data_IF_716521549664
#
_entry.id   IF_716521549664
#
_cell.length_a   1.000
_cell.length_b   1.000
_cell.length_c   1.000
_cell.angle_alpha   90.00
_cell.angle_beta   90.00
_cell.angle_gamma   90.00
#
_symmetry.space_group_name_H-M   'P 1'
#
loop_
_entity.id
_entity.type
_entity.pdbx_description
1 polymer ?
#
# COMPACT_ATOMS: atom_id res chain seq x y z
N UNK A 1 -34.16 5.92 26.80
CA UNK A 1 -33.38 4.91 26.75
C UNK A 1 -33.21 4.27 25.22
N UNK A 2 -34.00 4.70 24.35
CA UNK A 2 -32.88 4.92 23.00
C UNK A 2 -31.85 5.90 22.85
N UNK A 3 -31.70 7.00 22.90
CA UNK A 3 -30.55 7.82 22.63
C UNK A 3 -29.48 7.38 23.08
N UNK A 4 -29.36 6.54 24.15
CA UNK A 4 -27.60 5.99 24.55
C UNK A 4 -27.72 5.48 23.29
N UNK A 5 -28.03 3.87 22.61
CA UNK A 5 -27.85 3.20 22.02
C UNK A 5 -27.32 3.94 20.42
N UNK A 6 -27.52 5.01 20.38
CA UNK A 6 -27.31 5.45 18.75
C UNK A 6 -25.77 6.07 18.98
N UNK A 7 -25.54 7.14 20.01
CA UNK A 7 -24.19 7.43 20.52
C UNK A 7 -23.40 6.21 20.30
N UNK A 8 -23.68 5.04 21.18
CA UNK A 8 -22.57 4.36 21.44
C UNK A 8 -22.52 3.17 20.20
N UNK A 9 -23.60 2.83 19.36
CA UNK A 9 -23.56 1.79 17.88
C UNK A 9 -23.22 2.50 16.56
N UNK A 10 -23.25 3.91 16.22
CA UNK A 10 -23.45 4.62 15.27
C UNK A 10 -22.22 6.32 15.05
N UNK A 11 -22.16 7.05 16.33
CA UNK A 11 -21.38 8.08 16.84
C UNK A 11 -20.01 7.17 17.13
N UNK A 12 -19.96 6.59 18.02
CA UNK A 12 -18.67 6.20 18.76
C UNK A 12 -17.56 5.21 17.68
N UNK A 13 -18.51 4.75 16.83
CA UNK A 13 -17.04 3.52 15.95
C UNK A 13 -16.74 4.60 14.91
N UNK A 14 -17.57 6.03 14.45
CA UNK A 14 -16.81 6.74 13.83
C UNK A 14 -15.51 7.25 13.86
N UNK A 15 -16.18 7.42 15.31
CA UNK A 15 -14.78 8.76 16.39
C UNK A 15 -13.61 7.55 16.67
N UNK A 16 -13.55 6.28 16.52
CA UNK A 16 -12.18 5.64 16.90
C UNK A 16 -11.12 5.88 15.64
N UNK A 17 -11.29 6.17 14.83
CA UNK A 17 -10.07 6.48 14.14
C UNK A 17 -9.75 5.19 13.21
N UNK A 18 -9.91 4.07 13.74
CA UNK A 18 -9.75 2.94 13.16
C UNK A 18 -10.67 2.11 12.96
N UNK A 19 -10.96 1.51 11.93
CA UNK A 19 -11.97 0.63 10.95
C UNK A 19 -12.76 0.43 12.45
N UNK A 20 -14.52 0.65 11.96
CA UNK A 20 -14.65 -0.15 12.51
C UNK A 20 -15.02 -1.95 13.06
N UNK A 21 -15.17 -2.35 13.94
CA UNK A 21 -14.98 -4.29 14.08
C UNK A 21 -16.61 -4.23 13.07
N UNK A 22 -16.08 -4.82 12.52
CA UNK A 22 -16.66 -5.99 11.31
C UNK A 22 -18.42 -6.86 11.89
N UNK A 23 -18.29 -6.80 13.36
CA UNK A 23 -18.92 -7.29 14.22
C UNK A 23 -20.93 -6.74 14.49
N UNK A 24 -20.55 -5.48 13.92
CA UNK A 24 -21.74 -4.80 14.02
C UNK A 24 -22.50 -4.12 12.82
N UNK A 25 -21.80 -4.57 11.62
CA UNK A 25 -22.46 -3.93 10.61
C UNK A 25 -23.35 -4.63 9.68
N UNK A 26 -25.05 -4.01 9.55
CA UNK A 26 -25.73 -4.88 8.67
C UNK A 26 -25.57 -4.51 7.56
N UNK A 27 -25.93 -5.43 6.11
CA UNK A 27 -25.67 -5.35 4.86
C UNK A 27 -25.93 -4.03 4.41
N UNK A 28 -26.92 -3.27 4.57
CA UNK A 28 -27.44 -1.99 4.34
C UNK A 28 -26.37 -1.20 4.88
N UNK A 29 -25.37 -0.55 5.34
CA UNK A 29 -24.45 0.39 5.99
C UNK A 29 -23.79 0.94 5.40
N UNK A 30 -23.56 2.40 4.63
CA UNK A 30 -23.13 3.10 4.04
C UNK A 30 -21.63 3.28 4.71
N UNK A 31 -20.61 2.65 4.18
CA UNK A 31 -18.95 3.22 4.08
C UNK A 31 -18.38 4.89 4.63
N UNK A 32 -18.85 5.11 5.19
CA UNK A 32 -17.94 6.39 5.48
C UNK A 32 -16.99 6.77 5.94
N UNK A 33 -15.68 7.43 5.25
CA UNK A 33 -14.54 7.22 5.98
C UNK A 33 -14.75 7.75 7.57
N UNK A 34 -14.10 7.17 7.84
CA UNK A 34 -13.56 7.51 9.52
C UNK A 34 -13.17 9.03 9.40
N UNK A 35 -13.63 9.51 11.04
CA UNK A 35 -12.98 10.94 11.48
C UNK A 35 -11.66 10.69 11.41
N UNK A 36 -10.84 11.51 10.73
CA UNK A 36 -9.46 10.88 10.78
C UNK A 36 -9.52 12.47 12.14
N UNK A 37 -8.66 11.78 13.04
CA UNK A 37 -8.02 12.52 14.15
C UNK A 37 -7.10 13.83 13.76
N UNK A 38 -7.24 15.04 14.09
CA UNK A 38 -6.08 15.94 13.87
C UNK A 38 -7.10 17.26 13.11
N UNK A 39 -8.37 17.50 12.86
CA UNK A 39 -9.09 18.48 12.63
C UNK A 39 -9.43 19.68 13.63
N UNK A 40 -8.01 20.47 13.76
CA UNK A 40 -8.44 21.54 15.43
C UNK A 40 -10.20 22.14 15.24
N UNK A 41 -10.28 22.22 14.29
CA UNK A 41 -11.90 23.48 14.07
C UNK A 41 -12.77 21.94 13.93
N UNK A 42 -12.77 20.84 14.50
CA UNK A 42 -13.46 20.22 14.32
C UNK A 42 -14.69 20.29 13.18
N UNK A 43 -14.26 20.92 12.07
CA UNK A 43 -15.56 21.03 10.64
C UNK A 43 -15.27 19.44 10.25
N UNK A 44 -14.44 18.43 10.02
CA UNK A 44 -14.61 17.34 9.25
C UNK A 44 -15.70 16.39 10.16
N UNK A 45 -15.09 16.76 11.39
CA UNK A 45 -16.73 15.72 12.55
C UNK A 45 -17.94 16.91 12.69
N UNK A 46 -18.29 18.02 12.00
CA UNK A 46 -19.75 18.49 12.30
C UNK A 46 -20.36 18.29 11.18
N UNK A 47 -19.83 17.76 9.66
CA UNK A 47 -19.58 17.33 8.35
C UNK A 47 -20.85 15.98 8.67
N UNK A 48 -19.95 15.12 9.52
CA UNK A 48 -20.29 14.02 9.64
C UNK A 48 -21.56 13.93 10.62
N UNK A 49 -21.64 14.98 11.19
CA UNK A 49 -22.68 14.17 12.77
C UNK A 49 -23.51 15.10 11.48
N UNK A 50 -24.14 16.31 11.06
CA UNK A 50 -24.71 16.87 9.95
C UNK A 50 -25.23 15.86 9.15
N UNK A 51 -24.94 15.14 8.74
CA UNK A 51 -25.37 13.79 7.55
C UNK A 51 -25.58 12.93 8.29
N UNK A 52 -25.12 12.28 9.38
CA UNK A 52 -25.64 11.12 10.18
C UNK A 52 -27.23 11.95 10.98
N UNK A 53 -27.06 13.21 11.18
CA UNK A 53 -28.18 13.58 11.78
C UNK A 53 -29.93 13.84 10.89
N UNK A 54 -29.17 14.18 9.69
CA UNK A 54 -30.24 14.23 8.72
C UNK A 54 -30.87 12.86 8.42
N UNK A 55 -30.05 11.65 8.16
CA UNK A 55 -30.44 10.51 8.03
C UNK A 55 -31.58 9.90 9.25
N UNK A 56 -30.95 10.75 10.49
CA UNK A 56 -32.12 9.92 11.63
C UNK A 56 -33.01 10.60 11.60
N UNK A 57 -33.38 11.81 11.11
CA UNK A 57 -34.78 12.44 10.58
C UNK A 57 -35.40 11.79 9.85
N UNK A 58 -34.84 10.73 9.23
CA UNK A 58 -35.61 9.85 8.27
C UNK A 58 -35.53 10.42 6.51
N UNK A 59 -34.49 11.34 6.07
CA UNK A 59 -34.37 11.92 4.93
C UNK A 59 -33.23 10.84 3.93
N UNK A 60 -33.74 10.61 2.97
CA UNK A 60 -32.55 10.21 1.85
C UNK A 60 -31.65 10.78 1.66
N UNK A 61 -30.31 9.80 1.70
CA UNK A 61 -29.19 10.28 1.80
C UNK A 61 -28.69 11.07 0.52
N UNK A 62 -29.40 11.77 -0.54
CA UNK A 62 -29.18 12.39 -1.47
C UNK A 62 -29.37 13.79 -0.68
N UNK A 63 -30.81 13.99 0.17
CA UNK A 63 -31.33 14.95 1.15
C UNK A 63 -30.05 15.25 2.08
N UNK A 64 -29.39 14.45 2.77
CA UNK A 64 -28.33 14.19 3.71
C UNK A 64 -27.60 14.98 3.14
N UNK A 65 -26.83 14.90 2.16
CA UNK A 65 -25.26 15.37 1.90
C UNK A 65 -26.20 16.49 0.94
N UNK A 66 -27.27 16.96 0.44
CA UNK A 66 -27.55 18.20 -0.09
C UNK A 66 -27.87 18.94 1.56
N UNK A 67 -27.81 18.86 2.13
CA UNK A 67 -27.95 19.68 3.52
C UNK A 67 -26.44 20.43 4.02
N UNK A 68 -25.54 19.27 3.79
CA UNK A 68 -23.83 20.02 3.93
C UNK A 68 -23.74 20.53 2.52
N UNK A 69 -23.85 20.55 1.40
CA UNK A 69 -23.31 21.06 0.71
C UNK A 69 -24.00 22.62 0.98
N UNK A 70 -25.46 22.65 1.23
CA UNK A 70 -26.23 24.15 1.85
C UNK A 70 -25.56 24.85 2.71
N UNK A 71 -24.90 24.15 3.95
CA UNK A 71 -24.43 24.20 5.23
C UNK A 71 -23.05 25.29 4.35
N UNK A 72 -22.45 24.27 3.50
CA UNK A 72 -21.12 24.98 2.98
C UNK A 72 -20.80 26.57 1.96
N UNK A 73 -22.48 26.35 1.23
CA UNK A 73 -22.65 27.62 0.90
C UNK A 73 -22.75 28.90 1.51
N UNK A 74 -23.71 28.10 2.43
CA UNK A 74 -23.92 29.45 4.02
C UNK A 74 -22.72 29.67 3.89
N UNK A 75 -21.90 28.90 4.63
CA UNK A 75 -20.21 29.49 4.82
C UNK A 75 -19.72 30.41 3.84
N UNK A 76 -19.83 30.08 2.74
CA UNK A 76 -19.66 30.90 1.49
C UNK A 76 -20.11 32.29 1.51
N UNK A 77 -21.44 32.18 1.66
CA UNK A 77 -21.90 33.84 1.63
C UNK A 77 -21.63 34.58 3.01
N UNK A 78 -21.47 33.71 4.25
CA UNK A 78 -20.89 34.39 5.11
C UNK A 78 -19.27 34.67 4.83
N UNK A 79 -18.41 33.96 4.34
CA UNK A 79 -17.29 34.78 3.88
C UNK A 79 -17.37 36.23 3.07
N UNK A 80 -18.13 35.79 1.84
CA UNK A 80 -18.88 37.18 0.94
C UNK A 80 -18.84 38.34 1.88
N UNK A 81 -19.98 38.37 2.87
CA UNK A 81 -20.22 39.27 3.64
C UNK A 81 -19.02 39.69 4.58
N UNK A 82 -17.70 39.20 5.22
CA UNK A 82 -17.21 39.29 5.86
C UNK A 82 -15.72 39.68 5.12
N UNK A 83 -15.88 39.75 3.52
CA UNK A 83 -14.79 39.99 2.91
C UNK A 83 -14.95 41.85 2.68
N UNK A 84 -16.94 42.01 2.42
CA UNK A 84 -17.19 43.41 2.04
C UNK A 84 -16.39 44.36 3.31
N UNK A 85 -16.38 44.08 4.38
CA UNK A 85 -15.66 44.52 5.59
C UNK A 85 -14.49 44.42 5.60
N UNK A 86 -13.75 43.86 5.04
CA UNK A 86 -12.07 43.31 5.12
C UNK A 86 -11.73 44.51 4.35
N UNK A 87 -10.54 44.65 5.11
CA UNK A 87 -9.29 46.08 4.62
C UNK A 87 -8.24 45.64 3.85
N UNK A 88 -8.03 44.10 3.72
CA UNK A 88 -7.07 43.26 2.86
C UNK A 88 -6.95 42.03 2.81
N UNK A 89 -6.63 41.76 1.99
CA UNK A 89 -6.82 40.12 1.81
C UNK A 89 -5.29 39.53 1.27
N UNK A 90 -4.70 38.03 1.99
CA UNK A 90 -3.53 37.85 1.66
C UNK A 90 -3.49 36.65 0.38
N UNK A 91 -2.38 36.68 0.08
CA UNK A 91 -2.32 35.83 -1.04
C UNK A 91 -2.76 34.23 -0.81
N UNK A 92 -2.40 33.61 0.23
CA UNK A 92 -2.65 32.53 0.91
C UNK A 92 -4.38 32.22 1.03
N UNK A 93 -4.80 33.04 2.08
CA UNK A 93 -6.40 33.61 1.86
C UNK A 93 -7.51 33.24 0.54
N UNK A 94 -6.76 34.29 -0.44
CA UNK A 94 -7.39 34.12 -1.82
C UNK A 94 -7.36 32.82 -2.02
N UNK A 95 -6.06 32.16 -2.29
CA UNK A 95 -6.30 31.02 -3.00
C UNK A 95 -7.34 29.97 -2.17
N UNK A 96 -7.06 29.75 -1.30
CA UNK A 96 -8.64 29.36 -0.05
C UNK A 96 -9.86 29.27 -0.57
N UNK A 97 -9.74 30.88 -0.84
CA UNK A 97 -11.12 31.42 -1.14
C UNK A 97 -11.70 30.76 -2.37
N UNK A 98 -10.86 30.54 -3.50
CA UNK A 98 -10.73 30.31 -4.82
C UNK A 98 -11.44 28.58 -4.96
N UNK A 99 -10.53 27.97 -3.85
CA UNK A 99 -10.42 26.26 -3.63
C UNK A 99 -11.91 26.33 -3.39
N UNK A 100 -12.34 27.11 -1.74
CA UNK A 100 -14.01 27.13 -1.86
C UNK A 100 -14.81 27.42 -2.53
N UNK A 101 -14.52 28.49 -3.37
CA UNK A 101 -15.62 28.80 -4.75
C UNK A 101 -16.11 27.57 -5.27
N UNK A 102 -14.66 27.19 -5.97
CA UNK A 102 -14.69 25.81 -6.72
C UNK A 102 -15.39 24.53 -6.10
N UNK A 103 -15.06 24.14 -5.17
CA UNK A 103 -15.75 23.19 -4.16
C UNK A 103 -16.97 23.14 -4.35
N UNK A 104 -17.28 24.76 -3.80
CA UNK A 104 -18.83 24.70 -3.84
C UNK A 104 -19.29 24.58 -5.05
N UNK A 105 -19.29 25.45 -5.62
CA UNK A 105 -19.86 25.49 -7.07
C UNK A 105 -19.92 24.01 -7.52
N UNK A 106 -18.75 23.18 -7.77
CA UNK A 106 -18.81 21.67 -8.25
C UNK A 106 -19.61 20.88 -7.48
N UNK A 107 -19.69 21.01 -6.00
CA UNK A 107 -21.11 19.85 -5.31
C UNK A 107 -22.15 20.48 -5.71
N UNK A 108 -22.37 22.46 -5.56
CA UNK A 108 -23.91 22.38 -5.63
C UNK A 108 -24.23 21.71 -7.26
N UNK A 109 -23.41 22.03 -7.89
CA UNK A 109 -23.95 21.45 -9.48
C UNK A 109 -23.91 19.90 -10.00
N UNK A 110 -22.68 19.32 -9.17
CA UNK A 110 -23.38 17.60 -9.05
C UNK A 110 -24.52 17.41 -8.40
N UNK A 111 -24.96 17.77 -7.49
CA UNK A 111 -25.81 17.85 -6.34
C UNK A 111 -27.42 18.45 -6.78
N UNK A 112 -26.94 19.13 -7.74
CA UNK A 112 -28.59 19.52 -8.40
C UNK A 112 -29.27 18.66 -9.33
N UNK A 113 -28.09 17.82 -9.71
CA UNK A 113 -28.48 16.83 -10.97
C UNK A 113 -28.70 15.22 -10.02
N UNK A 114 -28.70 15.31 -8.88
CA UNK A 114 -29.24 14.10 -8.11
C UNK A 114 -30.92 14.01 -7.86
N UNK A 115 -31.98 13.08 -8.25
CA UNK A 115 -32.92 13.08 -7.85
C UNK A 115 -33.13 12.89 -5.73
N UNK A 116 -33.94 13.94 -5.57
CA UNK A 116 -33.97 13.39 -4.19
C UNK A 116 -33.18 15.09 -3.44
N UNK A 117 -32.16 15.63 -3.90
CA UNK A 117 -31.56 16.56 -3.60
C UNK A 117 -32.25 17.88 -2.95
N UNK A 118 -31.58 18.76 -1.90
CA UNK A 118 -32.26 19.81 -1.46
C UNK A 118 -31.44 20.76 -2.42
N UNK A 119 -30.67 20.91 -3.30
CA UNK A 119 -30.12 21.57 -4.11
C UNK A 119 -30.50 21.60 -5.20
N UNK A 120 -31.48 23.08 -5.17
CA UNK A 120 -32.09 23.68 -6.60
C UNK A 120 -32.08 24.42 -7.21
N UNK A 121 -32.27 25.20 -7.90
CA UNK A 121 -32.43 26.01 -9.32
C UNK A 121 -31.70 27.44 -8.41
N UNK A 122 -32.35 27.90 -7.25
CA UNK A 122 -32.10 29.00 -6.14
C UNK A 122 -30.86 28.94 -5.34
N UNK A 123 -30.74 27.44 -4.98
CA UNK A 123 -29.38 27.22 -4.11
C UNK A 123 -28.16 27.30 -5.35
N UNK A 124 -28.16 27.13 -6.68
CA UNK A 124 -26.98 27.77 -7.49
C UNK A 124 -27.03 29.05 -8.33
N UNK A 125 -28.24 29.65 -8.19
CA UNK A 125 -28.44 31.13 -8.24
C UNK A 125 -27.25 31.50 -6.91
N UNK A 126 -28.14 31.23 -6.01
CA UNK A 126 -27.13 32.20 -5.01
C UNK A 126 -25.57 31.93 -4.98
N UNK A 127 -25.53 30.54 -5.55
CA UNK A 127 -23.67 30.04 -5.44
C UNK A 127 -23.46 30.74 -6.69
N UNK A 128 -23.62 31.07 -8.00
CA UNK A 128 -23.56 31.82 -8.82
C UNK A 128 -23.24 33.03 -8.55
N UNK A 129 -24.33 33.63 -7.90
CA UNK A 129 -24.23 34.99 -7.49
C UNK A 129 -23.20 35.76 -5.92
N UNK A 130 -22.99 34.41 -5.30
CA UNK A 130 -21.97 34.36 -4.39
C UNK A 130 -20.66 34.31 -4.97
N UNK A 131 -20.13 33.44 -5.83
CA UNK A 131 -18.65 33.98 -6.56
C UNK A 131 -18.38 34.57 -6.88
N UNK A 132 -19.66 35.09 -8.16
CA UNK A 132 -19.72 36.57 -8.76
C UNK A 132 -19.22 38.23 -7.31
N UNK A 133 -19.67 37.88 -6.64
CA UNK A 133 -19.67 38.80 -5.40
C UNK A 133 -18.09 38.88 -5.14
N UNK A 134 -17.86 37.49 -4.66
CA UNK A 134 -16.15 37.51 -4.14
C UNK A 134 -14.87 37.63 -4.78
N UNK A 135 -15.19 37.29 -6.28
CA UNK A 135 -14.40 37.57 -7.16
C UNK A 135 -14.24 39.01 -7.56
N UNK A 136 -15.30 39.59 -7.35
CA UNK A 136 -15.35 41.32 -7.72
C UNK A 136 -15.00 41.66 -6.28
N UNK A 137 -15.00 41.36 -5.32
CA UNK A 137 -14.72 42.34 -4.28
C UNK A 137 -13.20 41.63 -3.65
N UNK A 138 -12.63 40.96 -4.19
CA UNK A 138 -11.11 40.24 -4.08
C UNK A 138 -10.52 40.98 -5.16
N UNK A 139 -11.02 41.27 -6.33
CA UNK A 139 -10.34 41.91 -7.09
C UNK A 139 -9.70 43.42 -6.86
N UNK A 140 -11.26 44.17 -6.51
CA UNK A 140 -10.89 45.21 -5.59
C UNK A 140 -9.92 45.58 -4.48
N UNK A 141 -9.80 44.69 -4.04
CA UNK A 141 -8.46 44.55 -2.73
C UNK A 141 -7.39 44.30 -3.36
N UNK A 142 -7.39 43.56 -4.64
CA UNK A 142 -6.09 43.35 -5.39
C UNK A 142 -5.41 44.57 -5.63
N UNK A 143 -6.38 45.10 -6.53
CA UNK A 143 -6.20 46.42 -6.65
C UNK A 143 -5.72 47.27 -5.78
N UNK A 144 -6.44 47.56 -4.40
CA UNK A 144 -5.87 48.23 -3.70
C UNK A 144 -4.95 48.02 -3.25
N UNK A 145 -4.13 46.80 -2.50
CA UNK A 145 -2.67 46.52 -2.29
C UNK A 145 -1.92 46.86 -3.58
N UNK A 146 -1.88 47.85 -4.34
CA UNK A 146 -1.24 48.37 -5.51
C UNK A 146 -0.78 49.78 -5.48
N UNK A 147 -1.70 50.31 -4.54
CA UNK A 147 -1.95 52.23 -3.74
C UNK A 147 -1.87 52.20 -2.59
N UNK A 148 -0.60 52.45 -1.70
CA UNK A 148 -0.44 52.84 -0.65
C UNK A 148 -0.34 52.07 0.62
N UNK A 149 0.19 51.71 1.28
CA UNK A 149 0.72 51.75 2.65
C UNK A 149 0.16 52.98 3.04
N UNK A 150 -0.69 53.22 4.20
CA UNK A 150 -1.19 54.14 5.35
C UNK A 150 -2.88 54.23 5.61
N UNK A 151 -2.65 53.68 6.31
CA UNK A 151 -3.36 53.64 7.99
C UNK A 151 -4.60 54.60 7.83
N UNK A 152 -5.87 53.94 7.78
CA UNK A 152 -7.17 54.60 9.05
C UNK A 152 -8.31 53.49 9.42
N UNK A 153 -8.02 52.86 10.73
CA UNK A 153 -9.02 52.52 11.45
C UNK A 153 -10.52 52.33 11.05
N UNK A 154 -11.43 52.01 11.95
CA UNK A 154 -12.62 51.63 12.63
C UNK A 154 -13.80 51.80 11.77
N UNK A 155 -14.69 50.78 11.96
CA UNK A 155 -16.36 51.27 13.23
C UNK A 155 -16.39 49.78 13.14
N UNK A 156 -16.61 49.70 14.44
CA UNK A 156 -17.67 48.36 15.26
C UNK A 156 -18.82 49.02 14.65
N UNK A 157 -19.19 47.37 14.21
CA UNK A 157 -20.84 47.36 14.43
C UNK A 157 -21.09 45.53 14.70
N UNK A 158 -21.84 45.54 15.91
CA UNK A 158 -22.19 44.46 16.32
C UNK A 158 -23.42 43.86 15.06
N UNK A 159 -22.94 42.96 14.39
CA UNK A 159 -24.04 41.94 13.23
C UNK A 159 -24.92 41.41 14.16
N UNK A 160 -25.86 42.12 14.63
CA UNK A 160 -27.15 40.96 14.83
C UNK A 160 -27.22 40.18 13.74
N UNK A 161 -26.93 39.07 13.11
CA UNK A 161 -27.55 38.06 12.45
C UNK A 161 -28.69 38.06 12.29
N UNK A 162 -29.57 38.66 10.82
CA UNK A 162 -30.40 37.80 10.64
C UNK A 162 -29.78 37.26 9.51
N UNK A 163 -30.58 35.36 9.10
CA UNK A 163 -30.50 34.90 8.12
C UNK A 163 -31.13 36.06 6.92
N UNK A 164 -30.59 35.86 5.43
CA UNK A 164 -31.05 35.84 4.20
C UNK A 164 -31.60 34.39 3.56
N UNK A 165 -31.67 33.91 4.35
CA UNK A 165 -32.86 32.51 4.19
C UNK A 165 -33.74 33.17 5.21
N UNK A 166 -35.12 34.10 4.86
CA UNK A 166 -36.46 33.98 5.50
C UNK A 166 -36.74 32.61 6.32
N UNK A 167 -36.91 32.62 7.73
CA UNK A 167 -37.44 31.96 8.54
C UNK A 167 -37.36 30.58 9.08
N UNK A 168 -35.85 30.23 8.53
CA UNK A 168 -35.23 28.98 9.23
C UNK A 168 -34.00 29.54 9.95
N UNK A 169 -34.21 29.67 11.17
CA UNK A 169 -33.74 29.91 12.29
C UNK A 169 -33.47 28.47 13.21
N UNK A 170 -32.99 27.56 13.41
CA UNK A 170 -32.72 26.39 14.40
C UNK A 170 -32.43 26.94 15.74
N UNK A 171 -32.93 26.63 16.72
CA UNK A 171 -33.09 27.50 18.06
C UNK A 171 -31.75 26.41 18.62
N UNK A 172 -30.75 27.01 18.62
CA UNK A 172 -29.20 26.31 19.54
C UNK A 172 -28.67 26.49 18.38
N UNK A 173 -29.01 26.51 17.49
CA UNK A 173 -27.33 26.85 15.84
C UNK A 173 -26.43 27.68 16.39
N UNK A 174 -24.70 27.20 16.69
CA UNK A 174 -24.01 27.38 17.10
C UNK A 174 -23.48 28.81 17.22
N UNK A 175 -24.16 29.86 17.84
CA UNK A 175 -24.18 30.95 17.99
C UNK A 175 -23.24 31.32 18.57
N UNK A 176 -21.72 30.61 18.67
CA UNK A 176 -20.07 30.99 18.78
C UNK A 176 -19.57 32.22 18.18
N UNK A 177 -19.87 33.62 18.74
CA UNK A 177 -19.49 34.79 17.81
C UNK A 177 -17.89 34.70 17.45
N UNK A 178 -17.31 33.83 16.83
CA UNK A 178 -16.06 33.16 16.14
C UNK A 178 -15.74 32.48 15.83
N UNK A 179 -17.29 31.52 15.96
CA UNK A 179 -17.24 30.16 14.81
C UNK A 179 -17.25 30.31 12.99
N UNK A 180 -16.39 30.15 12.48
CA UNK A 180 -16.92 30.08 10.83
C UNK A 180 -16.88 31.90 10.31
N UNK A 181 -16.04 32.48 10.92
CA UNK A 181 -15.69 34.07 10.31
C UNK A 181 -14.78 34.50 9.80
N UNK A 182 -14.69 34.64 8.50
CA UNK A 182 -13.37 34.67 7.40
C UNK A 182 -12.43 36.41 8.09
N UNK A 183 -13.22 36.70 8.86
CA UNK A 183 -12.50 38.13 9.44
C UNK A 183 -11.46 38.18 10.51
N UNK A 184 -10.40 38.24 9.98
CA UNK A 184 -9.19 38.25 11.02
C UNK A 184 -8.32 40.07 11.19
N UNK A 185 -9.41 40.56 11.94
CA UNK A 185 -8.99 41.68 12.14
C UNK A 185 -7.35 42.13 13.32
N UNK A 186 -7.15 40.51 14.02
CA UNK A 186 -6.07 40.45 14.85
C UNK A 186 -4.64 39.48 14.56
N UNK A 187 -3.76 39.91 14.82
CA UNK A 187 -2.70 38.54 14.33
C UNK A 187 -2.52 37.52 15.07
N UNK A 188 -3.71 36.49 14.46
CA UNK A 188 -3.35 35.06 15.35
C UNK A 188 -2.56 34.13 15.16
N UNK A 189 -1.17 34.65 14.15
CA UNK A 189 0.36 33.74 14.21
C UNK A 189 0.69 33.31 15.91
N UNK A 190 0.28 33.93 16.71
CA UNK A 190 1.07 33.62 18.01
C UNK A 190 0.14 32.68 18.92
N UNK A 191 -1.24 32.11 18.34
CA UNK A 191 -1.81 30.98 18.73
C UNK A 191 -1.91 29.92 17.94
N UNK A 192 -0.81 29.61 17.12
CA UNK A 192 -0.36 28.46 15.94
C UNK A 192 0.55 27.72 16.46
N UNK A 193 0.33 27.99 17.80
CA UNK A 193 1.61 26.95 18.86
C UNK A 193 2.66 26.97 18.06
N UNK A 194 3.76 26.47 18.65
CA UNK A 194 5.14 25.75 18.02
C UNK A 194 5.16 25.21 16.99
N UNK A 195 5.43 25.58 15.78
CA UNK A 195 5.89 24.47 14.63
C UNK A 195 6.06 23.25 14.98
N UNK A 196 5.50 22.40 14.50
CA UNK A 196 6.15 20.77 14.77
C UNK A 196 7.55 20.97 13.66
N UNK A 197 8.41 20.45 14.66
CA UNK A 197 9.81 19.95 14.35
C UNK A 197 9.52 18.82 12.90
N UNK A 198 10.05 19.28 11.61
CA UNK A 198 10.00 18.85 11.04
C UNK A 198 10.32 17.34 10.49
N UNK A 199 9.87 16.13 10.38
CA UNK A 199 10.37 14.85 10.21
C UNK A 199 11.97 15.19 9.24
N UNK A 200 12.63 14.44 9.95
CA UNK A 200 14.36 14.52 8.79
C UNK A 200 13.74 13.04 7.77
N UNK A 201 13.92 13.48 6.76
CA UNK A 201 13.94 12.59 5.81
C UNK A 201 15.54 12.01 5.37
N UNK A 202 15.35 10.67 5.58
CA UNK A 202 16.58 10.29 4.90
C UNK A 202 16.88 10.04 3.41
N UNK A 203 17.80 10.40 2.28
CA UNK A 203 18.31 10.20 1.06
C UNK A 203 17.59 9.09 0.69
N UNK A 204 16.60 8.36 0.07
CA UNK A 204 16.74 6.88 -0.44
C UNK A 204 17.15 6.85 -2.42
N UNK A 205 18.39 6.43 -2.50
CA UNK A 205 18.83 6.35 -3.27
C UNK A 205 18.55 4.74 -4.50
N UNK A 206 17.65 5.36 -4.97
CA UNK A 206 17.44 4.01 -6.16
C UNK A 206 18.12 3.76 -7.23
N UNK A 207 19.35 4.47 -7.62
CA UNK A 207 20.30 4.11 -8.45
C UNK A 207 21.59 3.51 -7.59
N UNK A 208 21.54 2.96 -6.33
CA UNK A 208 22.32 2.48 -5.98
C UNK A 208 22.33 0.42 -5.84
N UNK A 209 21.25 0.18 -6.56
CA UNK A 209 21.07 -1.02 -7.44
C UNK A 209 22.25 -0.90 -8.71
N UNK A 210 22.75 -1.46 -8.89
CA UNK A 210 23.46 -2.09 -10.32
C UNK A 210 22.92 -2.99 -11.37
N UNK A 211 23.21 -2.43 -12.26
CA UNK A 211 22.16 -2.69 -13.91
C UNK A 211 22.81 -3.85 -14.25
N UNK A 212 23.85 -4.52 -13.57
CA UNK A 212 24.62 -5.66 -14.48
C UNK A 212 25.42 -6.49 -13.09
N UNK A 213 25.13 -7.69 -13.35
CA UNK A 213 26.00 -8.64 -12.68
C UNK A 213 26.89 -9.88 -13.14
N UNK A 214 27.89 -9.70 -12.72
CA UNK A 214 28.81 -11.26 -13.22
C UNK A 214 28.78 -12.19 -12.23
N UNK A 215 28.73 -11.97 -10.27
CA UNK A 215 29.44 -13.34 -9.54
C UNK A 215 28.10 -13.34 -8.91
N UNK A 216 27.96 -14.49 -8.15
CA UNK A 216 27.28 -14.68 -6.99
C UNK A 216 27.04 -13.60 -5.74
N UNK A 217 28.46 -13.52 -5.59
CA UNK A 217 28.67 -12.19 -4.57
C UNK A 217 27.90 -11.06 -5.09
N UNK A 218 27.73 -10.53 -6.32
CA UNK A 218 27.22 -8.80 -7.17
C UNK A 218 25.79 -9.15 -6.88
N UNK A 219 25.60 -10.96 -7.35
CA UNK A 219 23.75 -10.69 -7.07
C UNK A 219 23.15 -10.64 -5.81
N UNK A 220 24.14 -11.56 -4.53
CA UNK A 220 24.05 -10.82 -3.19
C UNK A 220 23.92 -9.28 -2.56
N UNK A 221 24.99 -8.98 -3.25
CA UNK A 221 24.62 -7.64 -3.16
C UNK A 221 23.83 -6.62 -3.67
N UNK A 222 23.40 -7.18 -4.51
CA UNK A 222 22.42 -6.65 -5.72
C UNK A 222 20.88 -6.79 -4.56
N UNK A 223 20.70 -7.87 -4.31
CA UNK A 223 19.68 -8.32 -3.31
C UNK A 223 19.27 -7.36 -2.05
N UNK A 224 20.83 -7.51 -1.42
CA UNK A 224 20.70 -7.11 -0.41
C UNK A 224 20.45 -5.28 -0.19
N UNK A 225 21.04 -4.50 -1.17
CA UNK A 225 20.57 -3.05 -1.81
C UNK A 225 19.47 -2.99 -1.78
N UNK A 226 18.75 -3.72 -2.57
CA UNK A 226 17.60 -3.84 -3.47
C UNK A 226 16.44 -3.68 -1.95
N UNK A 227 16.70 -4.64 -0.84
CA UNK A 227 16.25 -4.41 0.55
C UNK A 227 16.35 -3.62 0.79
N UNK A 228 17.42 -3.22 1.69
CA UNK A 228 17.73 -2.00 2.50
C UNK A 228 17.14 -0.87 1.94
N UNK A 229 16.69 -0.50 0.21
CA UNK A 229 15.92 0.79 -0.02
C UNK A 229 14.59 0.23 0.19
N UNK A 230 14.17 -1.12 0.15
CA UNK A 230 13.15 -0.97 0.11
C UNK A 230 12.43 -1.34 2.01
N UNK A 231 13.66 -1.64 2.75
CA UNK A 231 13.19 -0.97 3.78
C UNK A 231 13.35 0.26 4.40
N UNK A 232 14.12 1.05 3.90
CA UNK A 232 14.25 2.55 4.15
C UNK A 232 12.85 3.32 3.47
N UNK A 233 12.70 2.69 2.39
CA UNK A 233 11.14 3.51 1.79
C UNK A 233 9.94 2.91 2.59
N UNK A 234 10.17 1.54 3.27
CA UNK A 234 9.00 1.51 4.26
C UNK A 234 8.50 2.27 5.33
N UNK A 235 10.11 2.22 5.85
CA UNK A 235 9.74 3.03 7.23
C UNK A 235 9.76 4.39 7.26
N UNK A 236 9.73 5.24 5.88
CA UNK A 236 9.69 6.45 5.56
C UNK A 236 8.24 7.07 4.45
N UNK A 237 7.56 5.85 4.74
CA UNK A 237 6.06 5.47 3.98
C UNK A 237 4.92 7.42 4.27
N UNK A 238 5.42 7.45 5.58
CA UNK A 238 4.81 8.58 6.02
C UNK A 238 4.98 9.50 5.46
N UNK A 239 6.05 9.83 5.03
CA UNK A 239 7.27 11.29 4.77
C UNK A 239 7.09 11.23 2.78
N UNK A 240 7.33 9.85 2.59
CA UNK A 240 7.76 10.02 1.25
C UNK A 240 6.34 9.01 0.29
N UNK A 241 5.52 10.08 -0.51
CA UNK A 241 4.68 9.43 -1.13
C UNK A 241 4.86 8.42 -2.34
N UNK A 242 4.08 7.42 -2.07
CA UNK A 242 3.96 6.62 -3.58
C UNK A 242 4.93 5.23 -3.23
N UNK A 243 5.51 5.15 -1.74
CA UNK A 243 6.85 4.06 -1.43
C UNK A 243 6.47 2.74 -2.00
N UNK A 244 4.58 2.64 -1.66
CA UNK A 244 4.32 0.93 -2.33
C UNK A 244 4.63 0.76 -3.62
N UNK A 245 4.55 1.66 -4.73
CA UNK A 245 4.47 1.57 -5.85
C UNK A 245 6.68 1.54 -6.37
N UNK A 246 7.16 2.81 -5.60
CA UNK A 246 8.76 2.92 -6.14
C UNK A 246 9.23 1.22 -5.32
N UNK A 247 9.06 0.96 -4.35
CA UNK A 247 9.60 -0.53 -3.53
C UNK A 247 8.82 -1.35 -4.83
N UNK A 248 7.94 -1.47 -5.34
CA UNK A 248 7.62 -2.33 -6.18
C UNK A 248 8.25 -2.30 -7.83
N UNK A 249 8.63 -1.59 -8.32
CA UNK A 249 8.62 -1.13 -9.70
C UNK A 249 10.72 -1.84 -9.14
N UNK A 250 11.10 -1.18 -8.42
CA UNK A 250 12.83 -1.57 -8.15
C UNK A 250 12.92 -2.68 -7.98
N UNK A 251 11.45 -3.66 -7.25
CA UNK A 251 11.87 -5.19 -6.84
C UNK A 251 11.51 -6.28 -8.61
N UNK A 252 10.32 -4.90 -9.55
CA UNK A 252 10.43 -5.70 -10.59
C UNK A 252 11.65 -6.00 -11.48
N UNK A 253 12.50 -4.41 -11.49
CA UNK A 253 13.31 -4.47 -12.17
C UNK A 253 14.67 -5.46 -11.83
N UNK A 254 14.84 -5.77 -10.31
CA UNK A 254 15.65 -6.55 -9.87
C UNK A 254 15.72 -7.87 -10.27
N UNK A 255 14.22 -8.12 -10.16
CA UNK A 255 14.24 -9.92 -10.64
C UNK A 255 13.72 -9.99 -12.24
N UNK A 256 13.32 -9.42 -12.76
CA UNK A 256 13.09 -9.56 -14.41
C UNK A 256 14.28 -9.06 -15.23
N UNK A 257 14.76 -8.17 -14.73
CA UNK A 257 16.08 -7.63 -15.53
C UNK A 257 17.56 -7.60 -15.56
N UNK A 258 17.81 -7.24 -13.67
CA UNK A 258 19.35 -7.27 -13.56
C UNK A 258 19.87 -8.80 -13.26
N UNK A 259 18.62 -9.64 -11.95
CA UNK A 259 19.08 -10.78 -12.05
C UNK A 259 19.01 -11.53 -12.76
N UNK A 260 19.97 -12.61 -13.44
CA UNK A 260 20.00 -13.90 -15.01
C UNK A 260 18.89 -14.48 -14.56
N UNK A 261 18.46 -14.76 -14.76
CA UNK A 261 17.17 -15.81 -14.77
C UNK A 261 17.98 -17.29 -14.94
N UNK A 262 18.08 -18.37 -14.56
CA UNK A 262 18.26 -19.56 -14.68
C UNK A 262 17.63 -19.88 -15.91
N UNK A 263 18.99 -20.89 -17.10
CA UNK A 263 18.60 -21.23 -18.00
C UNK A 263 17.88 -22.67 -17.89
N UNK A 264 17.14 -23.74 -18.23
CA UNK A 264 16.79 -25.02 -18.25
C UNK A 264 17.52 -25.96 -17.90
N UNK A 265 17.47 -26.60 -16.88
CA UNK A 265 18.75 -28.01 -16.57
C UNK A 265 18.69 -29.02 -17.51
N UNK A 266 17.35 -29.24 -17.95
CA UNK A 266 17.21 -30.02 -18.53
C UNK A 266 16.20 -29.40 -19.82
N UNK A 267 16.86 -30.22 -21.56
CA UNK A 267 15.86 -30.00 -22.54
C UNK A 267 14.40 -30.64 -22.47
N UNK A 268 13.59 -30.04 -22.34
CA UNK A 268 12.24 -30.55 -22.31
C UNK A 268 11.32 -31.70 -23.24
N UNK A 269 12.21 -31.84 -24.09
CA UNK A 269 11.56 -32.49 -25.32
C UNK A 269 12.61 -33.92 -25.51
N UNK A 270 14.11 -33.53 -24.98
CA UNK A 270 14.82 -34.78 -25.48
C UNK A 270 14.90 -35.27 -24.26
N UNK A 271 14.97 -34.61 -22.87
CA UNK A 271 15.28 -34.69 -21.58
C UNK A 271 16.79 -34.90 -21.30
N UNK A 272 17.41 -34.38 -21.95
CA UNK A 272 19.06 -34.38 -21.63
C UNK A 272 19.05 -33.50 -21.38
N UNK A 273 20.82 -33.44 -20.21
CA UNK A 273 21.11 -32.43 -19.50
C UNK A 273 21.73 -31.01 -20.12
N UNK A 274 21.15 -30.10 -20.12
CA UNK A 274 22.08 -28.68 -20.35
C UNK A 274 23.09 -28.34 -20.00
N UNK A 275 23.88 -28.13 -21.59
CA UNK A 275 25.20 -27.45 -20.51
C UNK A 275 25.40 -26.27 -19.74
N UNK A 276 26.49 -26.51 -18.72
CA UNK A 276 26.37 -25.82 -17.71
C UNK A 276 27.27 -24.46 -18.34
N UNK A 277 27.65 -24.08 -19.29
CA UNK A 277 28.78 -23.05 -19.28
C UNK A 277 27.78 -21.70 -19.63
N UNK A 278 26.57 -22.08 -20.47
CA UNK A 278 25.88 -20.95 -21.02
C UNK A 278 25.03 -20.29 -19.62
N UNK A 279 24.71 -20.80 -19.01
CA UNK A 279 24.11 -20.65 -17.61
C UNK A 279 25.26 -20.25 -16.10
N UNK A 280 24.51 -18.70 -15.91
CA UNK A 280 25.23 -18.07 -14.90
C UNK A 280 25.09 -18.93 -13.23
N UNK A 281 23.92 -19.21 -13.52
CA UNK A 281 24.08 -19.92 -11.57
C UNK A 281 24.81 -20.98 -11.23
N UNK A 282 25.12 -22.19 -12.86
CA UNK A 282 26.39 -23.20 -13.03
C UNK A 282 27.20 -22.97 -13.52
N UNK A 283 27.10 -21.89 -14.21
CA UNK A 283 29.14 -21.91 -14.75
C UNK A 283 30.00 -21.41 -13.53
N UNK A 284 29.63 -21.05 -12.22
CA UNK A 284 30.61 -20.41 -11.26
C UNK A 284 30.55 -21.55 -10.15
N UNK A 285 31.14 -21.77 -9.24
CA UNK A 285 31.18 -22.42 -8.17
C UNK A 285 30.21 -21.26 -6.95
N UNK A 286 29.60 -22.08 -6.45
CA UNK A 286 29.46 -21.52 -5.19
C UNK A 286 29.57 -21.51 -3.67
N UNK A 287 30.08 -20.27 -2.92
CA UNK A 287 29.97 -20.82 -0.98
C UNK A 287 29.31 -21.05 -0.50
N UNK A 288 29.00 -21.78 0.26
CA UNK A 288 27.62 -22.42 1.13
C UNK A 288 27.77 -20.79 1.52
N UNK A 289 28.04 -19.75 2.11
CA UNK A 289 28.18 -18.73 3.14
C UNK A 289 26.65 -17.96 2.26
N UNK A 290 27.59 -17.93 0.84
CA UNK A 290 26.84 -17.19 -0.36
C UNK A 290 25.55 -17.66 -0.74
N UNK A 291 25.16 -18.82 -0.55
CA UNK A 291 24.40 -19.70 -1.22
C UNK A 291 23.13 -19.35 0.05
N UNK A 292 23.40 -19.88 1.26
CA UNK A 292 22.45 -19.37 2.30
C UNK A 292 22.09 -17.97 2.41
N UNK A 293 23.28 -16.79 1.90
CA UNK A 293 22.93 -15.49 1.65
C UNK A 293 22.07 -15.37 1.12
N UNK A 294 21.99 -15.72 -0.30
CA UNK A 294 21.10 -15.40 -1.69
C UNK A 294 19.68 -16.28 -1.08
N UNK A 295 19.67 -17.34 -0.50
CA UNK A 295 18.07 -17.71 -0.25
C UNK A 295 17.37 -16.88 0.46
N UNK A 296 18.21 -16.81 1.50
CA UNK A 296 17.59 -15.51 2.85
C UNK A 296 17.26 -13.93 2.29
N UNK A 297 17.84 -13.33 0.99
CA UNK A 297 18.00 -12.55 0.61
C UNK A 297 16.27 -12.27 -0.48
N UNK A 298 16.38 -13.56 -1.17
CA UNK A 298 15.36 -13.96 -1.83
C UNK A 298 13.97 -13.77 -1.14
N UNK A 299 14.12 -14.53 0.15
CA UNK A 299 13.04 -14.66 1.15
C UNK A 299 12.41 -13.39 1.55
N UNK A 300 13.83 -12.65 1.87
CA UNK A 300 13.36 -11.04 2.45
C UNK A 300 12.69 -10.26 1.42
N UNK A 301 13.48 -10.35 0.17
CA UNK A 301 12.48 -9.49 -1.39
C UNK A 301 11.34 -10.07 -1.71
N UNK A 302 11.40 -11.11 -1.42
CA UNK A 302 9.68 -11.78 -1.34
C UNK A 302 8.78 -11.54 -0.79
N UNK A 303 9.35 -11.48 0.49
CA UNK A 303 8.41 -10.63 1.14
C UNK A 303 7.68 -9.23 1.29
N UNK A 304 9.19 -8.23 1.05
CA UNK A 304 8.92 -7.17 0.46
C UNK A 304 7.99 -7.19 -1.18
N UNK A 305 7.96 -7.78 -1.96
CA UNK A 305 7.00 -8.06 -3.13
C UNK A 305 5.75 -8.18 -2.84
N UNK A 306 5.25 -9.29 -2.01
CA UNK A 306 4.14 -9.33 -1.10
C UNK A 306 3.42 -8.35 -0.57
N UNK A 307 4.39 -7.18 0.04
CA UNK A 307 4.00 -6.66 1.20
C UNK A 307 3.30 -5.17 -0.32
N UNK A 308 4.55 -5.06 -1.10
CA UNK A 308 4.22 -3.94 -1.80
C UNK A 308 2.95 -4.07 -3.08
N UNK A 309 3.24 -5.69 -3.50
CA UNK A 309 2.04 -5.69 -4.87
C UNK A 309 0.28 -6.46 -4.21
N UNK A 310 0.37 -6.01 -2.74
CA UNK A 310 -1.47 -6.07 -1.83
C UNK A 310 -1.47 -4.90 -1.80
N UNK A 311 -0.75 -3.79 -1.52
CA UNK A 311 -0.51 -2.69 -1.09
C UNK A 311 -0.81 -1.66 -1.78
N UNK A 312 -0.83 -1.93 -3.38
CA UNK A 312 -1.06 -1.23 -4.70
C UNK A 312 -2.13 -1.83 -5.50
N UNK A 313 -3.07 -0.25 -5.92
CA UNK A 313 -4.14 -0.87 -6.46
C UNK A 313 -4.21 -1.78 -7.61
N UNK A 314 -4.98 -3.04 -7.43
CA UNK A 314 -4.20 -4.12 -8.53
C UNK A 314 -5.21 -3.55 -10.38
N UNK A 315 -4.15 -3.68 -10.94
CA UNK A 315 -4.65 -3.52 -12.42
C UNK A 315 -4.27 -5.04 -13.03
N UNK A 316 -4.38 -5.32 -14.15
CA UNK A 316 -4.62 -6.56 -14.73
C UNK A 316 -2.87 -6.29 -15.46
N UNK A 317 -2.29 -5.52 -15.39
CA UNK A 317 -0.72 -5.34 -15.78
C UNK A 317 -0.11 -5.75 -14.41
N UNK A 318 -0.44 -5.02 -13.12
CA UNK A 318 0.25 -5.16 -11.91
C UNK A 318 0.25 -6.74 -11.34
N UNK A 319 -1.12 -7.54 -11.75
CA UNK A 319 -1.55 -8.66 -11.36
C UNK A 319 -0.36 -9.78 -12.44
N UNK A 320 -0.34 -9.30 -13.43
CA UNK A 320 0.52 -10.40 -14.43
C UNK A 320 2.02 -10.20 -13.56
N UNK A 321 2.56 -8.61 -13.35
CA UNK A 321 3.91 -8.49 -12.96
C UNK A 321 4.38 -9.16 -11.16
N UNK A 322 3.39 -8.95 -10.72
CA UNK A 322 3.38 -9.55 -9.34
C UNK A 322 3.95 -11.23 -9.63
N UNK A 323 2.71 -11.92 -10.29
CA UNK A 323 2.55 -12.92 -10.38
C UNK A 323 4.31 -14.04 -11.10
N UNK A 324 4.73 -12.99 -12.11
CA UNK A 324 6.23 -13.50 -12.96
C UNK A 324 7.10 -12.94 -11.75
N UNK A 325 7.08 -11.68 -10.95
CA UNK A 325 8.19 -11.50 -9.98
C UNK A 325 8.60 -12.99 -9.10
N UNK A 326 7.32 -13.48 -8.33
CA UNK A 326 7.27 -14.46 -7.69
C UNK A 326 7.65 -15.82 -8.69
N UNK A 327 7.27 -16.18 -9.74
CA UNK A 327 7.81 -17.24 -10.43
C UNK A 327 9.55 -16.98 -10.57
N UNK A 328 10.04 -15.86 -10.85
CA UNK A 328 11.32 -15.44 -11.09
C UNK A 328 12.13 -16.00 -9.67
N UNK A 329 11.33 -15.22 -8.51
CA UNK A 329 11.98 -15.56 -7.33
C UNK A 329 12.45 -17.32 -7.25
N UNK A 330 11.07 -17.98 -7.51
CA UNK A 330 10.84 -19.56 -7.39
C UNK A 330 12.09 -20.07 -8.10
N UNK A 331 12.22 -19.85 -9.56
CA UNK A 331 13.29 -20.13 -10.46
C UNK A 331 14.71 -19.97 -9.78
N UNK A 332 14.38 -18.63 -9.70
CA UNK A 332 16.23 -18.31 -9.08
C UNK A 332 16.46 -19.40 -7.25
N UNK A 333 15.42 -19.10 -6.65
CA UNK A 333 15.60 -19.98 -5.40
C UNK A 333 16.04 -21.52 -5.72
N UNK A 334 15.30 -22.00 -6.92
CA UNK A 334 15.22 -23.85 -6.87
C UNK A 334 16.53 -23.83 -7.75
N UNK A 335 17.06 -22.91 -8.66
CA UNK A 335 18.58 -22.91 -9.51
C UNK A 335 19.50 -23.11 -7.84
N UNK A 336 19.86 -21.92 -7.19
CA UNK A 336 20.27 -21.76 -6.10
C UNK A 336 20.37 -23.43 -4.79
N UNK A 337 19.35 -23.65 -4.58
CA UNK A 337 19.27 -24.48 -3.99
C UNK A 337 19.94 -25.73 -4.11
N UNK A 338 19.82 -26.06 -5.36
CA UNK A 338 20.29 -27.34 -6.39
C UNK A 338 21.58 -27.29 -6.06
N UNK A 339 22.61 -26.63 -6.11
CA UNK A 339 23.89 -26.10 -6.36
C UNK A 339 24.24 -26.78 -4.77
N UNK A 340 25.61 -27.75 -5.24
CA UNK A 340 26.22 -28.61 -4.67
C UNK A 340 27.58 -27.08 -4.17
N UNK A 341 27.73 -26.55 -3.00
CA UNK A 341 29.07 -25.95 -2.51
C UNK A 341 29.80 -26.27 -2.66
N UNK A 342 31.10 -25.35 -2.75
CA UNK A 342 32.78 -26.20 -3.58
C UNK A 342 33.27 -26.22 -2.28
N UNK A 343 32.91 -25.70 -0.76
CA UNK A 343 33.40 -25.90 0.55
C UNK A 343 33.35 -26.59 0.96
N UNK A 344 31.81 -26.58 2.03
CA UNK A 344 31.08 -27.32 2.82
C UNK A 344 29.97 -27.15 2.49
N UNK A 345 29.44 -28.44 1.35
CA UNK A 345 27.89 -28.87 0.79
C UNK A 345 27.02 -28.80 2.07
N UNK A 346 25.71 -28.25 1.96
CA UNK A 346 24.40 -28.45 2.99
C UNK A 346 24.03 -30.01 2.48
N UNK A 347 23.73 -30.32 3.22
CA UNK A 347 22.78 -32.42 3.08
C UNK A 347 21.45 -31.44 2.79
N UNK A 348 21.34 -30.29 2.83
CA UNK A 348 19.59 -30.53 1.91
C UNK A 348 20.15 -30.32 0.40
N UNK A 349 20.72 -29.44 -0.33
CA UNK A 349 21.47 -29.11 -1.16
C UNK A 349 21.55 -30.36 -1.89
N UNK A 350 22.37 -31.61 -1.40
CA UNK A 350 22.46 -32.63 -1.86
C UNK A 350 21.82 -33.55 -1.83
N UNK A 351 20.35 -33.69 -0.83
CA UNK A 351 19.75 -34.82 -1.15
C UNK A 351 18.49 -34.41 -2.00
N UNK A 352 18.48 -32.51 -2.11
CA UNK A 352 17.84 -31.86 -3.02
C UNK A 352 18.28 -32.06 -4.68
N UNK A 353 19.70 -32.10 -4.36
CA UNK A 353 19.84 -32.53 -6.14
C UNK A 353 20.22 -33.85 -7.00
N UNK A 354 19.88 -34.89 -5.54
CA UNK A 354 20.15 -36.37 -5.71
C UNK A 354 21.95 -36.61 -5.72
N UNK A 355 22.32 -35.94 -5.12
CA UNK A 355 23.66 -36.00 -5.25
C UNK A 355 24.27 -36.93 -4.20
N UNK A 356 23.46 -36.89 -3.27
CA UNK A 356 23.97 -37.48 -1.75
C UNK A 356 23.85 -38.48 -1.61
N UNK A 357 24.93 -39.31 -0.65
CA UNK A 357 25.22 -41.01 -1.02
C UNK A 357 23.85 -41.67 -0.17
N UNK A 358 23.40 -42.67 -1.10
CA UNK A 358 22.07 -43.16 -1.27
C UNK A 358 21.47 -43.95 -1.92
N UNK A 359 20.23 -44.84 -2.12
CA UNK A 359 18.98 -44.26 -3.00
C UNK A 359 18.77 -43.50 -3.27
N UNK A 360 19.54 -42.40 -3.65
CA UNK A 360 18.94 -40.86 -3.89
C UNK A 360 18.22 -40.53 -5.06
N UNK A 361 17.00 -39.65 -5.73
CA UNK A 361 16.78 -39.30 -6.43
C UNK A 361 16.60 -37.71 -6.30
N UNK A 362 16.80 -37.29 -7.07
CA UNK A 362 16.16 -35.52 -7.06
C UNK A 362 15.04 -35.28 -7.31
N UNK A 363 15.25 -33.99 -6.24
CA UNK A 363 14.00 -33.73 -5.90
C UNK A 363 13.81 -32.69 -6.82
N UNK A 364 12.25 -31.81 -6.82
CA UNK A 364 11.81 -30.65 -7.67
C UNK A 364 10.28 -30.28 -6.66
N UNK A 365 10.42 -29.09 -7.24
CA UNK A 365 8.78 -28.25 -7.27
C UNK A 365 8.21 -28.07 -8.89
N UNK A 366 6.90 -27.74 -8.82
CA UNK A 366 6.22 -27.44 -10.16
C UNK A 366 5.73 -25.90 -10.06
N UNK A 367 5.65 -25.07 -10.42
CA UNK A 367 4.52 -23.41 -9.76
C UNK A 367 3.16 -23.92 -10.51
N UNK A 368 2.29 -25.12 -10.37
CA UNK A 368 1.31 -25.60 -10.70
C UNK A 368 0.56 -25.24 -11.54
N UNK A 369 -0.31 -23.88 -11.44
CA UNK A 369 -1.24 -23.53 -12.58
C UNK A 369 -0.87 -22.33 -12.85
N UNK A 370 0.42 -22.12 -12.91
CA UNK A 370 1.11 -20.74 -13.19
C UNK A 370 1.50 -20.59 -14.74
N UNK A 371 1.35 -21.57 -15.28
CA UNK A 371 1.15 -21.56 -16.99
C UNK A 371 -0.21 -21.27 -17.78
N UNK A 372 -1.35 -21.40 -17.10
CA UNK A 372 -2.35 -20.91 -17.56
C UNK A 372 -3.14 -19.68 -16.92
N UNK A 373 -2.57 -19.84 -15.79
CA UNK A 373 -2.42 -17.97 -15.42
C UNK A 373 -2.00 -16.83 -15.34
N UNK A 374 -0.39 -17.45 -16.31
CA UNK A 374 0.28 -16.57 -16.88
C UNK A 374 0.06 -16.29 -18.43
N UNK A 375 -0.84 -17.43 -19.23
CA UNK A 375 -1.07 -17.75 -20.22
C UNK A 375 -2.02 -16.31 -20.76
N UNK A 376 -2.58 -15.45 -20.06
CA UNK A 376 -3.67 -14.25 -20.11
C UNK A 376 -3.41 -12.49 -19.55
N UNK A 377 -2.09 -13.33 -19.06
CA UNK A 377 -1.32 -12.02 -18.67
C UNK A 377 -1.59 -10.88 -19.05
N UNK A 378 -1.47 -10.24 -18.79
CA UNK A 378 -1.25 -8.55 -19.53
C UNK A 378 -0.30 -7.80 -19.17
N UNK A 379 0.88 -8.50 -20.06
CA UNK A 379 2.34 -7.63 -19.90
C UNK A 379 2.53 -6.49 -20.43
N UNK A 380 3.03 -5.44 -19.66
CA UNK A 380 3.05 -4.05 -20.50
C UNK A 380 4.51 -4.15 -20.97
N UNK A 381 5.39 -4.69 -21.21
CA UNK A 381 6.88 -4.92 -21.55
C UNK A 381 7.20 -5.96 -22.19
N UNK A 382 7.78 -6.15 -23.20
CA UNK A 382 7.96 -7.73 -24.41
C UNK A 382 9.34 -8.61 -23.39
N UNK A 383 9.79 -7.57 -22.38
CA UNK A 383 11.09 -8.33 -21.61
C UNK A 383 9.77 -9.42 -20.36
N UNK A 384 8.84 -8.97 -19.77
CA UNK A 384 8.36 -9.42 -19.30
C UNK A 384 7.76 -11.06 -19.85
N UNK A 385 7.32 -11.02 -21.08
CA UNK A 385 7.17 -12.00 -22.14
C UNK A 385 8.48 -12.47 -21.95
N UNK A 386 9.23 -12.37 -22.36
CA UNK A 386 11.08 -13.49 -22.30
C UNK A 386 11.21 -13.56 -21.10
N UNK A 387 10.98 -13.53 -19.97
CA UNK A 387 11.40 -13.53 -18.59
C UNK A 387 10.30 -14.65 -18.16
N UNK A 388 8.90 -14.48 -18.67
CA UNK A 388 8.10 -15.69 -18.09
C UNK A 388 8.60 -16.96 -19.25
N UNK A 389 8.81 -16.68 -20.32
CA UNK A 389 9.09 -17.94 -21.03
C UNK A 389 10.44 -18.60 -20.92
N UNK A 390 11.55 -17.99 -19.90
CA UNK A 390 12.66 -18.99 -19.03
C UNK A 390 12.31 -19.74 -18.17
N UNK A 391 11.48 -18.63 -17.41
CA UNK A 391 10.42 -19.57 -15.87
C UNK A 391 9.41 -20.63 -16.61
N UNK A 392 8.65 -20.55 -17.62
CA UNK A 392 7.86 -22.06 -18.23
C UNK A 392 9.64 -22.51 -18.14
N UNK A 393 10.33 -22.54 -19.59
CA UNK A 393 11.27 -23.70 -19.93
C UNK A 393 11.88 -24.06 -18.76
N UNK A 394 12.28 -23.59 -17.26
CA UNK A 394 13.04 -23.64 -16.30
C UNK A 394 12.06 -25.20 -16.29
N UNK A 395 10.94 -24.70 -15.66
CA UNK A 395 10.11 -25.84 -14.72
C UNK A 395 9.56 -26.65 -15.57
N UNK A 396 9.50 -27.11 -17.03
CA UNK A 396 9.29 -27.87 -18.30
C UNK A 396 10.36 -28.30 -18.43
N UNK A 397 11.62 -28.44 -18.24
CA UNK A 397 12.68 -29.04 -17.94
C UNK A 397 12.93 -29.65 -16.81
N UNK A 398 12.25 -28.95 -15.92
CA UNK A 398 12.50 -29.64 -14.46
C UNK A 398 11.28 -31.17 -14.65
N UNK A 399 10.25 -30.80 -14.78
CA UNK A 399 9.64 -31.77 -15.07
C UNK A 399 9.50 -33.18 -15.38
N UNK A 400 10.42 -33.05 -16.39
CA UNK A 400 10.98 -34.09 -17.62
C UNK A 400 12.22 -34.57 -16.57
N UNK A 401 12.81 -34.14 -15.75
CA UNK A 401 13.91 -34.83 -14.87
C UNK A 401 13.77 -35.44 -13.42
N UNK A 402 13.03 -34.91 -13.03
CA UNK A 402 12.18 -34.95 -11.58
C UNK A 402 11.38 -35.94 -11.50
N UNK A 403 11.61 -37.34 -11.25
CA UNK A 403 10.41 -38.31 -11.21
C UNK A 403 9.22 -38.00 -10.13
N UNK A 404 8.21 -38.22 -10.82
CA UNK A 404 7.00 -37.56 -9.72
C UNK A 404 6.88 -37.44 -8.38
N UNK A 405 7.36 -38.92 -8.09
CA UNK A 405 7.38 -39.15 -6.81
C UNK A 405 8.69 -38.01 -6.55
N UNK A 406 9.60 -37.47 -6.43
CA UNK A 406 10.51 -36.68 -5.95
C UNK A 406 9.77 -35.02 -6.02
N UNK A 407 8.51 -35.26 -6.58
CA UNK A 407 7.69 -33.53 -6.93
C UNK A 407 7.38 -33.35 -4.82
N UNK A 408 8.21 -32.33 -4.41
CA UNK A 408 8.18 -31.55 -3.03
C UNK A 408 7.47 -30.30 -3.37
N UNK A 409 6.76 -29.68 -1.99
CA UNK A 409 5.54 -28.55 -2.10
C UNK A 409 4.51 -28.64 -2.69
N UNK A 410 3.88 -29.68 -3.34
CA UNK A 410 2.94 -29.59 -4.25
C UNK A 410 1.39 -29.23 -3.56
N UNK A 411 1.10 -28.63 -2.30
CA UNK A 411 0.31 -28.25 -1.42
C UNK A 411 -1.02 -28.11 -2.23
N UNK A 412 -0.98 -27.07 -3.45
CA UNK A 412 -2.27 -26.60 -3.88
C UNK A 412 -3.14 -28.37 -4.16
N UNK A 413 -2.33 -29.50 -4.61
CA UNK A 413 -3.46 -30.41 -5.12
C UNK A 413 -3.73 -31.66 -4.10
N UNK A 414 -3.91 -31.73 -2.58
CA UNK A 414 -4.03 -31.87 -1.56
C UNK A 414 -5.09 -31.08 -0.50
N UNK A 415 -4.09 -30.00 0.04
CA UNK A 415 -3.98 -29.64 1.26
C UNK A 415 -3.07 -30.15 2.28
N UNK A 416 -2.37 -31.24 1.93
CA UNK A 416 -1.17 -32.20 3.01
C UNK A 416 -0.16 -32.16 2.31
N UNK A 417 0.93 -32.57 3.10
CA UNK A 417 2.27 -32.84 1.99
C UNK A 417 1.97 -34.12 1.35
N UNK A 418 2.87 -34.37 -0.07
CA UNK A 418 2.21 -35.37 -0.66
C UNK A 418 3.47 -36.22 -0.37
N UNK A 419 3.88 -37.60 -1.27
CA UNK A 419 4.59 -38.64 -0.71
C UNK A 419 5.99 -38.01 -0.50
N UNK A 420 6.29 -37.32 -1.90
CA UNK A 420 7.61 -36.73 -1.71
C UNK A 420 8.38 -35.34 -0.59
N UNK A 421 7.15 -35.06 -0.49
CA UNK A 421 7.44 -33.89 0.97
C UNK A 421 8.29 -34.90 2.21
N UNK A 422 7.46 -36.10 2.26
CA UNK A 422 7.57 -36.96 3.51
C UNK A 422 8.81 -37.51 2.99
N UNK A 423 9.43 -38.23 1.72
CA UNK A 423 10.62 -38.91 1.35
C UNK A 423 11.80 -37.82 1.80
N UNK A 424 11.55 -36.97 1.05
CA UNK A 424 12.67 -35.45 1.11
C UNK A 424 12.99 -35.19 2.95
N UNK A 425 11.83 -35.11 3.54
CA UNK A 425 11.96 -34.62 5.11
C UNK A 425 12.38 -35.79 5.81
N UNK A 426 12.04 -37.07 5.59
CA UNK A 426 12.96 -38.43 6.19
C UNK A 426 14.35 -38.51 5.83
N UNK A 427 14.65 -37.84 4.60
CA UNK A 427 16.25 -38.04 4.66
C UNK A 427 16.52 -37.10 5.08
N UNK A 428 16.41 -36.02 4.94
CA UNK A 428 16.49 -35.07 5.76
C UNK A 428 17.08 -35.46 7.43
N UNK A 429 16.28 -35.97 7.99
CA UNK A 429 15.82 -36.57 9.22
C UNK A 429 16.76 -37.25 9.39
N UNK A 430 17.39 -38.12 8.67
CA UNK A 430 18.12 -39.28 8.65
C UNK A 430 19.43 -39.07 8.53
N UNK A 431 19.83 -37.95 8.03
CA UNK A 431 21.03 -37.40 7.78
C UNK A 431 21.52 -36.70 8.96
N UNK A 432 20.71 -35.91 9.19
CA UNK A 432 20.90 -34.40 10.30
C UNK A 432 20.75 -35.55 11.54
N UNK A 433 20.21 -36.77 12.04
CA UNK A 433 19.87 -36.93 13.16
C UNK A 433 19.01 -36.73 14.02
N UNK A 434 17.74 -35.91 13.32
CA UNK A 434 16.14 -35.77 13.62
C UNK A 434 15.17 -36.46 13.91
N UNK A 435 14.69 -36.97 14.97
CA UNK A 435 13.69 -37.82 15.16
C UNK A 435 13.09 -38.01 13.61
N UNK A 436 12.26 -39.39 13.35
CA UNK A 436 11.15 -39.39 12.31
C UNK A 436 10.59 -39.78 12.70
N UNK A 437 9.61 -38.79 13.08
CA UNK A 437 8.28 -38.46 12.84
C UNK A 437 7.10 -39.43 12.11
N UNK A 438 6.37 -39.60 12.62
CA UNK A 438 5.22 -40.37 12.14
C UNK A 438 4.37 -39.18 11.15
N UNK A 439 4.52 -38.27 11.67
CA UNK A 439 4.04 -36.47 11.10
C UNK A 439 5.28 -35.62 10.70
N UNK A 440 6.08 -36.06 9.55
CA UNK A 440 7.25 -34.73 9.34
C UNK A 440 6.69 -33.69 9.23
N UNK A 441 5.30 -33.34 8.78
CA UNK A 441 4.73 -32.05 8.46
C UNK A 441 5.22 -31.00 9.54
N UNK A 442 5.17 -31.15 10.68
CA UNK A 442 5.43 -30.68 11.76
C UNK A 442 6.96 -29.94 11.90
N UNK A 443 7.69 -30.04 11.00
CA UNK A 443 9.20 -29.54 10.75
C UNK A 443 8.93 -28.74 9.63
N UNK A 444 7.75 -28.65 9.21
CA UNK A 444 7.72 -26.89 8.14
C UNK A 444 6.73 -26.62 8.20
N UNK A 445 6.09 -26.76 9.01
CA UNK A 445 5.14 -26.29 10.01
C UNK A 445 5.92 -24.77 10.74
N UNK A 446 6.85 -25.48 11.46
CA UNK A 446 8.01 -24.64 11.91
C UNK A 446 6.79 -24.91 13.54
N UNK A 447 6.18 -25.84 13.89
CA UNK A 447 6.22 -26.09 15.70
C UNK A 447 6.91 -27.15 16.07
N UNK A 448 7.96 -27.68 15.21
CA UNK A 448 9.17 -28.07 15.43
C UNK A 448 10.28 -27.24 14.92
N UNK A 449 10.97 -26.40 15.68
CA UNK A 449 12.23 -25.75 15.13
C UNK A 449 13.37 -26.45 14.85
N UNK A 450 13.97 -27.88 15.15
CA UNK A 450 15.12 -28.40 14.98
C UNK A 450 15.48 -28.46 13.71
N UNK A 451 14.63 -28.23 13.09
CA UNK A 451 15.18 -28.52 11.40
C UNK A 451 15.33 -26.97 11.34
N UNK A 452 15.03 -25.65 11.66
CA UNK A 452 15.46 -24.67 11.42
C UNK A 452 16.41 -23.99 12.13
N UNK A 453 16.86 -24.31 13.77
CA UNK A 453 17.88 -24.51 14.15
C UNK A 453 19.11 -25.63 13.88
N UNK A 454 19.37 -26.73 13.48
CA UNK A 454 20.31 -27.30 12.90
C UNK A 454 21.32 -26.85 12.51
N UNK A 455 22.54 -27.14 12.56
CA UNK A 455 23.67 -26.51 11.91
C UNK A 455 23.88 -26.72 10.85
N UNK A 456 23.30 -27.33 10.26
CA UNK A 456 23.23 -27.11 8.30
C UNK A 456 22.11 -26.64 7.67
N UNK A 457 21.24 -25.49 8.72
CA UNK A 457 19.94 -24.87 8.30
C UNK A 457 20.66 -23.44 9.02
N UNK A 458 21.39 -22.57 8.97
CA UNK A 458 22.20 -21.69 9.88
C UNK A 458 21.28 -20.80 9.23
N UNK A 459 20.15 -20.34 10.04
CA UNK A 459 18.96 -19.05 9.84
C UNK A 459 18.30 -19.07 11.04
N UNK A 460 19.40 -18.49 12.38
CA UNK A 460 18.62 -18.11 13.56
C UNK A 460 19.55 -17.77 14.64
N UNK A 461 20.86 -17.46 14.77
CA UNK A 461 21.18 -16.78 16.30
C UNK A 461 21.31 -15.23 15.88
N UNK A 462 20.37 -14.58 15.91
CA UNK A 462 20.26 -13.49 16.97
C UNK A 462 19.07 -13.51 17.57
N UNK A 463 19.53 -13.59 18.88
CA UNK A 463 19.16 -12.72 20.24
C UNK A 463 17.40 -12.56 20.44
N UNK A 464 16.84 -13.47 21.06
CA UNK A 464 15.97 -13.36 22.09
C UNK A 464 16.56 -13.63 23.59
N UNK A 465 17.16 -12.64 23.76
CA UNK A 465 17.23 -13.03 25.16
C UNK A 465 17.49 -10.90 25.60
N UNK A 466 16.67 -10.18 26.43
CA UNK A 466 16.47 -8.83 27.03
C UNK A 466 15.67 -8.10 26.32
N UNK A 467 14.21 -8.44 26.59
CA UNK A 467 13.78 -7.71 27.28
C UNK A 467 11.94 -8.36 27.27
#
# INVERSE_FOLDING_TARGET
>A
MHDACVFYERILPTLNGVRPVQANVSTSAAWVPGVGGGDPAGGALLASALREAALLIGECSAAADGYLTLTRLQLLVMAQRDLDHASSLSACDAAVLDCACQSVARECGERASEDGSLVGERSLQVCLDCCIALDKRRAALEASLSLDDGVRAAASAACIYRSALGGLIAPGGACFPLFGRFRRDTDVSSLAGAALIPPITLPVELSMVPDTIDSYESAANLLRRTSDVCSLLANQAHLIRHTYLMRFALLMHTLTRVLPLPQPLYNAVTGAQMPATGCFWRRSLIRRETQVDLLDLLRRTSRHLACTALSVTVTRSLDAARILASGCIAVVADAVVRRRAADTPSWLSLHYSGEAPGPTSPFGFDLGVYDVESRYSAFAEPSLCAARTVVLDYFAGLRAAVPTEGMVFAFERAGILGAGDRTFLNQLCLQTGMPLLDQPEVYLTGERQELASSPGSSLNNVSRSYL
#
